data_IF_114010972220
#
_entry.id   IF_114010972220
#
_cell.length_a   1.000
_cell.length_b   1.000
_cell.length_c   1.000
_cell.angle_alpha   90.00
_cell.angle_beta   90.00
_cell.angle_gamma   90.00
#
_symmetry.space_group_name_H-M   'P 1'
#
loop_
_entity.id
_entity.type
_entity.pdbx_description
1 polymer ?
#
# COMPACT_ATOMS: atom_id res chain seq x y z
N UNK A 1 5.64 11.76 -23.66
CA UNK A 1 5.31 10.69 -22.62
C UNK A 1 4.85 11.49 -21.11
N UNK A 2 5.42 12.91 -20.60
CA UNK A 2 4.85 13.56 -19.77
C UNK A 2 3.75 14.21 -20.09
N UNK A 3 3.35 14.91 -21.32
CA UNK A 3 1.95 15.80 -21.49
C UNK A 3 0.94 14.05 -21.94
N UNK A 4 1.49 13.46 -22.47
CA UNK A 4 0.26 12.49 -22.06
C UNK A 4 -0.38 11.86 -20.44
N UNK A 5 0.25 12.35 -19.46
CA UNK A 5 0.23 11.71 -18.44
C UNK A 5 -0.34 12.98 -17.80
N UNK A 6 0.06 14.14 -18.14
CA UNK A 6 -0.97 15.18 -18.00
C UNK A 6 -1.92 15.72 -18.48
N UNK A 7 -2.36 15.05 -19.75
CA UNK A 7 -3.76 15.25 -20.12
C UNK A 7 -4.33 14.31 -19.62
N UNK A 8 -3.95 12.64 -19.31
CA UNK A 8 -4.78 11.82 -18.46
C UNK A 8 -5.20 11.72 -17.37
N UNK A 9 -3.94 12.65 -16.74
CA UNK A 9 -4.47 13.16 -15.32
C UNK A 9 -5.51 14.38 -15.00
N UNK A 10 -5.48 15.29 -16.12
CA UNK A 10 -6.66 16.21 -16.03
C UNK A 10 -5.63 17.58 -15.20
N UNK A 11 -4.47 17.75 -15.31
CA UNK A 11 -3.76 18.41 -14.81
C UNK A 11 -2.86 19.64 -15.19
N UNK A 12 -3.25 20.26 -16.63
CA UNK A 12 -2.83 20.78 -17.63
C UNK A 12 -3.02 22.36 -16.93
N UNK A 13 -4.06 22.89 -16.05
CA UNK A 13 -4.01 23.86 -15.66
C UNK A 13 -3.16 24.32 -14.36
N UNK A 14 -2.77 23.46 -13.64
CA UNK A 14 -1.78 23.08 -13.04
C UNK A 14 -0.32 23.04 -12.70
N UNK A 15 0.13 23.13 -13.98
CA UNK A 15 1.68 22.93 -13.96
C UNK A 15 2.14 24.01 -13.46
N UNK A 16 1.61 25.23 -13.27
CA UNK A 16 2.83 26.06 -12.67
C UNK A 16 2.47 26.70 -11.69
N UNK A 17 1.88 25.49 -10.96
CA UNK A 17 1.10 25.80 -9.24
C UNK A 17 2.47 25.02 -8.37
N UNK A 18 2.23 25.53 -7.33
CA UNK A 18 3.63 24.98 -6.45
C UNK A 18 2.45 23.55 -5.68
N UNK A 19 3.57 22.46 -5.71
CA UNK A 19 2.62 21.51 -5.02
C UNK A 19 1.73 21.80 -3.74
N UNK A 20 2.42 22.42 -3.31
CA UNK A 20 1.48 22.74 -1.57
C UNK A 20 -0.01 23.66 -2.29
N UNK A 21 -0.30 24.71 -3.03
CA UNK A 21 -1.02 24.97 -3.35
C UNK A 21 -2.17 24.16 -3.97
N UNK A 22 -1.80 22.68 -3.85
CA UNK A 22 -2.69 21.85 -5.06
C UNK A 22 -3.99 21.64 -3.86
N UNK A 23 -5.10 21.07 -3.87
CA UNK A 23 -6.23 20.41 -3.38
C UNK A 23 -5.80 18.72 -2.95
N UNK A 24 -6.13 18.50 -2.12
CA UNK A 24 -6.14 17.01 -1.86
C UNK A 24 -6.39 16.06 -2.77
N UNK A 25 -7.65 16.23 -4.06
CA UNK A 25 -7.95 15.93 -5.03
C UNK A 25 -6.83 15.57 -6.35
N UNK A 26 -6.20 17.68 -6.61
CA UNK A 26 -5.41 17.30 -7.25
C UNK A 26 -3.99 17.36 -7.01
N UNK A 27 -3.40 17.10 -5.81
CA UNK A 27 -2.45 16.10 -5.41
C UNK A 27 -1.92 14.70 -5.49
N UNK A 28 -3.35 13.83 -5.41
CA UNK A 28 -3.74 12.88 -5.75
C UNK A 28 -3.53 12.32 -7.45
N UNK A 29 -4.36 13.19 -7.88
CA UNK A 29 -3.91 13.30 -9.42
C UNK A 29 -2.86 13.14 -9.87
N UNK A 30 -1.53 14.65 -9.46
CA UNK A 30 -0.42 14.43 -9.87
C UNK A 30 0.40 13.68 -8.90
N UNK A 31 0.54 12.69 -7.81
CA UNK A 31 0.74 11.73 -7.62
C UNK A 31 0.50 10.02 -8.27
N UNK A 32 -0.76 10.24 -8.95
CA UNK A 32 -1.02 9.31 -9.96
C UNK A 32 -0.40 9.31 -11.41
N UNK A 33 0.12 10.37 -11.80
CA UNK A 33 0.60 10.75 -12.76
C UNK A 33 2.18 10.65 -12.72
N UNK A 34 2.79 10.92 -12.00
CA UNK A 34 3.72 10.36 -11.68
C UNK A 34 4.33 8.50 -11.35
N UNK A 35 3.46 7.97 -10.67
CA UNK A 35 3.84 7.02 -10.73
C UNK A 35 3.55 6.33 -12.07
N UNK A 36 2.66 6.45 -12.59
CA UNK A 36 2.38 6.11 -14.27
C UNK A 36 3.19 6.31 -15.05
N UNK A 37 4.13 7.45 -15.10
CA UNK A 37 4.83 7.82 -15.91
C UNK A 37 6.38 6.47 -15.88
N UNK A 38 6.01 5.43 -14.61
CA UNK A 38 7.20 4.65 -14.44
C UNK A 38 7.07 3.58 -15.14
N UNK A 39 5.63 3.51 -16.00
CA UNK A 39 5.22 2.51 -16.41
C UNK A 39 5.35 0.86 -15.31
N UNK A 40 4.66 1.23 -14.39
CA UNK A 40 4.58 -0.15 -13.62
C UNK A 40 4.11 -1.53 -13.98
N UNK A 41 4.38 -2.64 -13.90
CA UNK A 41 3.73 -3.68 -14.27
C UNK A 41 2.85 -4.25 -13.35
N UNK A 42 2.64 -3.64 -11.77
CA UNK A 42 2.75 -3.59 -10.67
C UNK A 42 2.25 -2.82 -10.16
N UNK A 43 0.79 -2.24 -9.78
CA UNK A 43 0.51 -1.00 -9.32
C UNK A 43 -0.01 -1.49 -8.31
N UNK A 44 0.27 -0.79 -6.84
CA UNK A 44 -0.33 -0.62 -5.67
C UNK A 44 -1.31 0.50 -5.19
N UNK A 45 -2.42 0.53 -4.92
CA UNK A 45 -2.97 1.90 -4.77
C UNK A 45 -3.64 1.73 -3.36
N UNK A 46 -3.07 2.76 -2.55
CA UNK A 46 -3.78 3.09 -1.39
C UNK A 46 -4.51 4.20 -0.83
N UNK A 47 -5.93 3.75 -0.83
CA UNK A 47 -6.91 4.91 -0.70
C UNK A 47 -7.23 6.20 -2.04
N UNK A 48 -7.14 5.54 -3.31
CA UNK A 48 -7.01 6.49 -4.58
C UNK A 48 -7.97 7.15 -4.51
N UNK A 49 -9.10 6.93 -4.25
CA UNK A 49 -10.45 8.09 -4.50
C UNK A 49 -10.64 8.30 -3.85
N UNK A 50 -10.04 8.58 -2.92
CA UNK A 50 -10.04 9.95 -1.35
C UNK A 50 -9.84 11.39 -2.17
N UNK A 51 -10.89 12.06 -1.87
CA UNK A 51 -10.56 13.61 -2.31
C UNK A 51 -10.90 13.80 -3.70
N UNK A 52 -11.45 12.18 -4.29
CA UNK A 52 -11.57 12.88 -5.97
C UNK A 52 -13.23 13.02 -6.17
N UNK A 53 -14.08 13.80 -7.24
CA UNK A 53 -14.80 14.20 -7.26
C UNK A 53 -15.43 13.11 -8.24
N UNK A 54 -16.66 12.43 -8.45
CA UNK A 54 -17.95 11.97 -8.84
C UNK A 54 -16.93 12.03 -10.41
N UNK A 55 -16.73 13.01 -10.73
CA UNK A 55 -16.53 13.17 -13.00
C UNK A 55 -14.94 12.16 -12.69
N UNK A 56 -13.84 12.73 -11.43
CA UNK A 56 -12.73 12.16 -12.01
C UNK A 56 -12.84 10.81 -11.36
N UNK A 57 -13.71 10.03 -10.56
CA UNK A 57 -13.80 8.98 -10.12
C UNK A 57 -13.78 8.21 -12.11
N UNK A 58 -14.83 8.51 -12.47
CA UNK A 58 -15.34 8.10 -13.14
C UNK A 58 -13.90 7.70 -14.55
N UNK A 59 -13.06 8.82 -14.78
CA UNK A 59 -12.14 8.88 -15.67
C UNK A 59 -10.82 7.64 -14.92
N UNK A 60 -10.91 7.99 -13.64
CA UNK A 60 -9.78 7.09 -12.90
C UNK A 60 -10.29 5.63 -13.16
N UNK A 61 -11.49 5.36 -13.10
CA UNK A 61 -12.06 4.19 -13.78
C UNK A 61 -11.60 3.53 -14.65
N UNK A 62 -11.76 4.33 -16.11
CA UNK A 62 -11.31 4.21 -17.27
C UNK A 62 -9.84 4.28 -17.21
N UNK A 63 -8.72 5.13 -16.52
CA UNK A 63 -7.44 4.74 -16.33
C UNK A 63 -7.08 3.40 -15.90
N UNK A 64 -7.81 2.91 -14.83
CA UNK A 64 -7.34 1.53 -14.24
C UNK A 64 -7.73 0.37 -14.76
N UNK A 65 -9.05 0.78 -16.09
CA UNK A 65 -9.52 -0.32 -17.06
C UNK A 65 -8.86 -0.22 -18.27
N UNK A 66 -8.17 0.65 -18.66
CA UNK A 66 -7.05 0.88 -19.27
C UNK A 66 -5.62 0.07 -18.93
N UNK A 67 -5.23 0.19 -17.79
CA UNK A 67 -4.02 -0.54 -17.78
C UNK A 67 -4.09 -1.99 -17.07
N UNK A 68 -5.36 -2.34 -16.93
CA UNK A 68 -5.57 -3.63 -16.80
C UNK A 68 -5.79 -4.26 -18.29
N UNK A 69 -6.27 -3.94 -19.02
CA UNK A 69 -6.60 -3.86 -20.76
C UNK A 69 -4.90 -4.11 -21.26
N UNK A 70 -3.73 -3.06 -20.79
CA UNK A 70 -2.26 -3.48 -21.06
C UNK A 70 -1.74 -4.43 -20.51
N UNK A 71 -2.60 -4.94 -19.19
CA UNK A 71 -1.99 -6.23 -18.31
C UNK A 71 -1.45 -5.90 -17.34
N UNK A 72 -1.38 -4.67 -16.83
CA UNK A 72 -0.54 -4.58 -15.31
C UNK A 72 -1.65 -4.70 -14.41
N UNK A 73 -1.29 -5.70 -13.00
CA UNK A 73 -1.82 -5.94 -12.53
C UNK A 73 -2.03 -5.13 -11.50
N UNK A 74 -3.13 -4.68 -10.43
CA UNK A 74 -3.85 -3.61 -9.44
C UNK A 74 -4.02 -4.23 -8.79
N UNK A 75 -3.72 -3.87 -7.30
CA UNK A 75 -4.03 -3.89 -6.32
C UNK A 75 -4.37 -2.94 -5.62
N UNK A 76 -5.70 -2.44 -4.96
CA UNK A 76 -6.17 -1.32 -4.00
C UNK A 76 -6.79 -1.88 -2.98
N UNK A 77 -6.79 -0.85 -1.79
CA UNK A 77 -7.09 -0.72 -0.53
C UNK A 77 -7.71 0.55 -0.99
N UNK A 78 -8.75 0.59 -0.64
CA UNK A 78 -10.39 1.98 -0.32
C UNK A 78 -11.26 0.87 0.67
N UNK A 79 -11.95 2.38 1.49
CA UNK A 79 -12.88 2.71 1.96
C UNK A 79 -14.56 3.03 0.75
N UNK A 80 -14.02 3.28 -0.26
CA UNK A 80 -14.75 3.41 -1.31
C UNK A 80 -15.63 2.67 -1.71
N UNK A 81 -16.70 1.62 -0.75
CA UNK A 81 -17.37 0.77 -1.43
C UNK A 81 -18.06 0.52 -2.93
N UNK A 82 -18.85 1.32 -2.90
CA UNK A 82 -19.73 2.10 -3.88
C UNK A 82 -18.42 1.63 -5.51
N UNK A 83 -17.51 2.36 -5.38
CA UNK A 83 -16.68 2.09 -6.35
C UNK A 83 -15.95 1.09 -6.60
N UNK A 84 -15.25 0.26 -5.28
CA UNK A 84 -15.00 -1.23 -5.00
C UNK A 84 -15.89 -1.91 -5.79
N UNK A 85 -17.13 -2.35 -5.90
CA UNK A 85 -17.96 -2.70 -6.06
C UNK A 85 -18.40 -2.18 -7.73
N UNK A 86 -18.10 -1.53 -8.06
CA UNK A 86 -18.24 -0.95 -9.70
C UNK A 86 -17.43 -1.93 -10.60
N UNK A 87 -16.46 -1.19 -10.00
CA UNK A 87 -15.04 -1.63 -10.81
C UNK A 87 -14.16 -2.64 -10.54
N UNK A 88 -13.87 -3.34 -9.19
CA UNK A 88 -13.13 -4.35 -8.76
C UNK A 88 -13.43 -5.18 -9.49
N UNK A 89 -13.14 -6.58 -10.26
CA UNK A 89 -12.83 -7.54 -9.99
C UNK A 89 -13.04 -8.87 -9.23
N UNK A 90 -12.23 -8.36 -7.78
CA UNK A 90 -12.26 -9.47 -6.99
C UNK A 90 -12.10 -8.49 -5.43
N UNK A 91 -12.67 -8.70 -4.54
CA UNK A 91 -12.78 -7.96 -3.09
C UNK A 91 -12.72 -8.99 -1.97
N UNK A 92 -11.88 -8.33 -1.20
CA UNK A 92 -11.68 -9.23 -0.13
C UNK A 92 -11.84 -7.88 1.27
N UNK A 93 -12.22 -9.03 2.23
CA UNK A 93 -11.83 -7.79 3.24
C UNK A 93 -10.93 -8.49 3.88
N UNK A 94 -9.84 -7.38 5.08
CA UNK A 94 -8.74 -7.78 5.30
C UNK A 94 -9.06 -7.24 6.40
N UNK A 95 -9.36 -7.81 7.68
CA UNK A 95 -9.14 -7.48 9.60
C UNK A 95 -8.25 -8.49 10.26
N UNK A 96 -7.70 -7.98 10.77
CA UNK A 96 -7.07 -8.51 12.34
C UNK A 96 -5.72 -9.02 11.64
N UNK A 97 -4.92 -8.67 10.56
CA UNK A 97 -3.85 -9.03 9.93
C UNK A 97 -3.66 -10.37 8.84
N UNK A 98 -5.09 -10.49 8.83
CA UNK A 98 -5.83 -11.51 7.67
C UNK A 98 -6.78 -11.10 6.58
N UNK A 99 -6.89 -11.95 5.66
CA UNK A 99 -8.06 -12.03 4.56
C UNK A 99 -8.87 -12.74 5.06
N UNK A 100 -10.56 -12.18 5.87
CA UNK A 100 -11.47 -12.72 6.52
C UNK A 100 -11.86 -13.47 5.12
N UNK A 101 -12.81 -13.05 4.10
CA UNK A 101 -13.35 -13.35 3.27
C UNK A 101 -12.82 -12.92 1.44
N UNK A 102 -13.22 -13.62 0.73
CA UNK A 102 -12.92 -12.94 -0.39
C UNK A 102 -13.85 -13.39 -1.92
N UNK A 103 -14.65 -12.67 -2.71
CA UNK A 103 -15.28 -12.91 -3.65
C UNK A 103 -15.21 -11.92 -4.57
N UNK A 104 -16.20 -12.43 -6.02
CA UNK A 104 -16.49 -11.26 -6.91
C UNK A 104 -17.22 -10.09 -6.34
N UNK A 105 -17.17 -8.87 -7.10
CA UNK A 105 -18.10 -7.83 -5.96
C UNK A 105 -19.50 -8.08 -5.93
N UNK A 106 -20.10 -8.52 -6.80
CA UNK A 106 -21.34 -9.32 -6.37
C UNK A 106 -21.91 -9.58 -5.18
N UNK A 107 -21.16 -10.78 -5.07
CA UNK A 107 -21.28 -11.68 -4.31
C UNK A 107 -21.20 -11.59 -2.57
N UNK A 108 -19.25 -10.95 -2.26
CA UNK A 108 -19.27 -10.13 -1.71
C UNK A 108 -19.86 -9.07 -1.08
N UNK A 109 -20.82 -7.79 -1.84
CA UNK A 109 -21.31 -7.15 -1.24
C UNK A 109 -23.19 -7.44 -0.93
N UNK A 110 -23.42 -8.55 -1.79
CA UNK A 110 -24.99 -8.82 -1.61
C UNK A 110 -24.66 -9.46 -0.31
N UNK A 111 -23.75 -10.58 -0.17
CA UNK A 111 -23.59 -11.41 0.65
C UNK A 111 -23.21 -11.14 2.52
N UNK A 112 -22.57 -9.63 2.47
CA UNK A 112 -22.61 -8.83 3.82
C UNK A 112 -23.29 -8.00 4.03
N UNK A 113 -23.89 -7.50 5.42
CA UNK A 113 -24.92 -6.73 5.85
C UNK A 113 -24.09 -5.88 6.60
N UNK A 114 -22.71 -5.13 6.89
CA UNK A 114 -22.00 -4.30 7.34
C UNK A 114 -21.60 -3.57 6.12
N UNK A 115 -20.45 -4.58 5.34
CA UNK A 115 -19.54 -3.79 4.23
C UNK A 115 -20.34 -3.91 3.05
N UNK A 116 -21.47 -3.35 2.93
CA UNK A 116 -22.39 -3.45 1.54
C UNK A 116 -22.69 -1.92 0.96
N UNK A 117 -22.87 -2.18 -0.08
CA UNK A 117 -23.25 -0.23 -0.68
C UNK A 117 -24.40 -0.08 -0.77
N UNK A 118 -24.74 0.90 -0.80
CA UNK A 118 -26.16 2.04 -0.22
C UNK A 118 -26.82 1.88 -1.61
N UNK A 119 -26.20 1.02 -2.61
CA UNK A 119 -27.49 0.53 -3.50
C UNK A 119 -28.03 -1.04 -2.88
N UNK A 120 -27.52 -1.46 -2.62
CA UNK A 120 -27.72 -2.90 -2.18
C UNK A 120 -28.53 -2.86 -1.08
N UNK A 121 -28.02 -1.80 0.10
CA UNK A 121 -29.29 -1.57 1.48
C UNK A 121 -30.53 -1.14 1.32
N UNK A 122 -30.48 -0.21 -0.37
CA UNK A 122 -31.79 -0.08 -0.61
C UNK A 122 -32.99 -0.67 -1.90
N UNK A 123 -32.06 -2.01 -1.97
CA UNK A 123 -32.44 -2.61 -3.39
C UNK A 123 -32.76 -4.16 -2.62
N UNK A 124 -31.77 -4.94 -1.34
CA UNK A 124 -31.76 -5.98 -1.27
C UNK A 124 -33.43 -6.81 -1.17
N UNK A 125 -34.50 -5.95 -0.41
CA UNK A 125 -35.88 -6.33 0.18
C UNK A 125 -36.37 -6.45 -1.64
N UNK A 126 -35.66 -6.37 -2.63
CA UNK A 126 -36.69 -6.61 -4.11
C UNK A 126 -35.59 -7.35 -4.46
N UNK A 127 -34.12 -7.36 -4.68
CA UNK A 127 -33.68 -7.19 -5.67
C UNK A 127 -31.75 -7.88 -4.60
N UNK A 128 -31.58 -8.68 -3.95
CA UNK A 128 -30.78 -9.01 -3.05
C UNK A 128 -29.38 -8.97 -3.91
N UNK A 129 -29.34 -9.38 -4.93
CA UNK A 129 -28.26 -9.05 -5.71
C UNK A 129 -27.51 -7.42 -6.50
N UNK A 130 -28.48 -6.85 -6.38
CA UNK A 130 -28.78 -5.25 -6.64
C UNK A 130 -27.14 -4.93 -5.75
N UNK A 131 -26.13 -4.41 -6.07
CA UNK A 131 -24.51 -3.99 -5.59
C UNK A 131 -23.98 -2.48 -6.13
N UNK A 132 -24.88 -2.01 -7.58
CA UNK A 132 -24.49 -0.74 -7.98
C UNK A 132 -25.58 0.15 -7.72
N UNK A 133 -25.48 1.09 -8.68
CA UNK A 133 -26.67 2.17 -8.97
C UNK A 133 -27.49 1.51 -9.87
N UNK A 134 -26.84 1.70 -10.77
CA UNK A 134 -27.39 0.79 -12.20
C UNK A 134 -28.23 -0.55 -11.84
N UNK A 135 -27.86 -1.32 -11.13
CA UNK A 135 -28.57 -2.80 -11.09
C UNK A 135 -29.94 -2.19 -10.13
N UNK A 136 -29.63 -0.89 -9.01
CA UNK A 136 -31.45 -0.35 -8.76
C UNK A 136 -31.78 0.23 -10.19
N UNK A 137 -31.49 1.13 -10.76
CA UNK A 137 -32.02 1.52 -12.03
C UNK A 137 -32.74 0.60 -12.95
N UNK A 138 -31.66 -0.42 -13.76
CA UNK A 138 -32.36 -1.70 -14.36
C UNK A 138 -33.69 -2.15 -13.05
N UNK A 139 -33.74 -2.25 -11.96
CA UNK A 139 -34.82 -2.87 -11.15
C UNK A 139 -35.92 -1.74 -11.50
N UNK A 140 -35.79 -0.94 -10.71
CA UNK A 140 -36.86 0.58 -10.96
C UNK A 140 -37.33 0.22 -12.99
N UNK A 141 -36.33 -0.54 -13.50
CA UNK A 141 -37.21 0.04 -14.84
C UNK A 141 -36.75 1.36 -15.84
N UNK A 142 -35.90 1.97 -15.08
CA UNK A 142 -34.81 3.16 -15.63
C UNK A 142 -33.87 2.67 -16.57
N UNK A 143 -32.89 3.79 -17.71
CA UNK A 143 -32.01 3.72 -18.47
C UNK A 143 -30.92 3.31 -17.91
N UNK A 144 -30.19 2.59 -17.68
CA UNK A 144 -29.20 2.44 -17.47
C UNK A 144 -27.86 2.76 -18.34
N UNK A 145 -27.48 3.71 -17.72
CA UNK A 145 -25.63 4.85 -18.48
C UNK A 145 -24.96 3.75 -18.92
N UNK A 146 -24.92 3.75 -20.75
CA UNK A 146 -23.44 2.85 -20.78
C UNK A 146 -22.33 3.21 -20.48
N UNK A 147 -21.11 2.07 -20.29
CA UNK A 147 -20.01 2.33 -19.56
C UNK A 147 -19.15 2.89 -20.61
N UNK A 148 -18.24 4.24 -20.06
CA UNK A 148 -17.68 4.76 -21.40
C UNK A 148 -16.25 3.67 -21.83
N UNK A 149 -16.87 3.60 -23.29
CA UNK A 149 -15.55 2.55 -23.92
C UNK A 149 -14.22 2.75 -24.10
N UNK A 150 -13.60 1.64 -23.26
CA UNK A 150 -12.15 1.17 -23.73
C UNK A 150 -11.41 1.87 -25.02
N UNK A 151 -10.43 3.02 -25.03
CA UNK A 151 -10.03 3.76 -26.18
C UNK A 151 -9.44 2.28 -27.14
N UNK A 152 -9.84 2.31 -28.29
CA UNK A 152 -9.69 1.44 -29.51
C UNK A 152 -8.21 0.90 -29.41
N UNK A 153 -7.14 1.59 -29.22
CA UNK A 153 -5.81 1.95 -29.71
C UNK A 153 -5.10 1.70 -27.92
N UNK A 154 -5.07 0.01 -27.30
CA UNK A 154 -4.53 0.14 -26.38
C UNK A 154 -3.20 -0.23 -26.63
N UNK A 155 -1.80 0.52 -26.65
CA UNK A 155 -0.70 -0.10 -26.71
C UNK A 155 -0.40 -0.86 -25.32
N UNK A 156 0.09 -2.31 -25.63
CA UNK A 156 0.77 -2.98 -25.01
C UNK A 156 2.02 -2.14 -23.99
N UNK A 157 1.92 -2.92 -22.60
CA UNK A 157 2.97 -2.59 -21.88
C UNK A 157 3.90 -3.35 -22.72
N UNK A 158 5.31 -2.09 -22.66
CA UNK A 158 6.80 -2.36 -23.15
C UNK A 158 6.95 -4.31 -22.54
N UNK A 159 7.57 -5.08 -23.08
CA UNK A 159 8.45 -5.92 -23.29
C UNK A 159 8.93 -5.76 -21.37
N UNK A 160 9.06 -6.76 -20.48
CA UNK A 160 9.64 -6.18 -19.46
C UNK A 160 11.18 -5.93 -19.63
N UNK A 161 11.93 -5.50 -19.08
CA UNK A 161 12.98 -4.92 -19.72
C UNK A 161 13.77 -5.93 -18.52
N UNK A 162 14.63 -7.00 -19.38
CA UNK A 162 15.71 -7.87 -18.54
C UNK A 162 16.49 -7.89 -17.99
N UNK A 163 16.51 -6.38 -17.45
CA UNK A 163 17.28 -5.59 -16.71
C UNK A 163 16.39 -5.75 -15.67
N UNK A 164 16.61 -7.05 -14.77
CA UNK A 164 16.44 -7.19 -13.58
C UNK A 164 17.57 -6.39 -12.72
N UNK A 165 17.32 -5.29 -11.93
CA UNK A 165 18.29 -4.98 -11.50
C UNK A 165 19.07 -5.57 -10.87
N UNK A 166 20.24 -5.42 -10.75
CA UNK A 166 21.18 -6.49 -10.08
C UNK A 166 21.28 -5.88 -9.06
N UNK A 167 20.43 -5.55 -7.71
CA UNK A 167 20.09 -5.46 -6.69
C UNK A 167 21.24 -6.43 -5.50
N UNK A 168 22.40 -5.61 -6.09
CA UNK A 168 23.13 -6.10 -4.62
C UNK A 168 23.43 -5.57 -3.68
N UNK A 169 22.53 -5.96 -2.55
CA UNK A 169 22.77 -5.13 -0.77
C UNK A 169 23.50 -4.31 -1.09
N UNK A 170 23.79 -2.55 -1.18
CA UNK A 170 25.16 -2.53 -1.01
C UNK A 170 25.33 -2.44 0.26
N UNK A 171 26.94 -3.37 0.03
CA UNK A 171 27.89 -3.90 1.10
C UNK A 171 27.94 -2.33 1.80
N UNK A 172 27.98 -2.58 3.10
CA UNK A 172 27.67 -1.42 3.94
C UNK A 172 29.71 -0.95 3.92
N UNK A 173 29.85 -0.17 3.79
CA UNK A 173 31.32 0.20 3.99
C UNK A 173 31.83 0.12 5.19
N UNK A 174 33.53 -0.06 5.09
CA UNK A 174 33.75 -0.50 5.99
C UNK A 174 34.18 -0.06 7.25
N UNK A 175 34.07 1.01 7.50
CA UNK A 175 34.13 1.84 8.61
C UNK A 175 32.75 1.53 9.30
N UNK A 176 31.76 1.45 8.35
CA UNK A 176 30.62 1.70 8.76
C UNK A 176 30.00 0.00 9.72
N UNK A 177 30.73 -1.09 9.33
CA UNK A 177 31.24 -2.24 9.93
C UNK A 177 31.75 -2.02 11.43
N UNK A 178 33.20 -1.63 11.22
CA UNK A 178 34.09 -1.24 12.10
C UNK A 178 32.94 -0.28 13.26
N UNK A 179 32.39 0.63 13.31
CA UNK A 179 31.71 1.33 14.21
C UNK A 179 30.28 0.56 14.82
N UNK A 180 30.31 -0.51 14.17
CA UNK A 180 28.93 -1.05 14.84
C UNK A 180 29.90 -2.40 15.59
N UNK A 181 31.19 -2.83 15.49
CA UNK A 181 31.72 -3.71 15.95
C UNK A 181 32.54 -2.94 17.39
N UNK A 182 33.07 -1.64 17.44
CA UNK A 182 33.06 -0.73 18.22
C UNK A 182 32.03 -0.28 19.40
N UNK A 183 31.20 -0.07 18.60
CA UNK A 183 29.91 0.33 19.79
C UNK A 183 29.27 -1.15 19.97
N UNK A 184 29.15 -1.96 20.10
CA UNK A 184 29.09 -3.66 20.40
C UNK A 184 30.03 -3.94 21.35
N UNK A 185 31.11 -3.82 21.14
CA UNK A 185 32.53 -4.18 22.08
C UNK A 185 32.30 -3.18 23.33
N UNK A 186 32.31 -1.44 23.13
CA UNK A 186 31.72 -0.46 23.80
C UNK A 186 31.01 -0.87 24.68
N UNK A 187 29.72 -1.42 24.43
CA UNK A 187 28.33 -1.73 25.19
C UNK A 187 28.73 -2.77 25.92
N UNK A 188 29.14 -4.38 25.37
CA UNK A 188 29.50 -5.11 26.44
C UNK A 188 30.50 -4.87 27.52
N UNK A 189 31.60 -3.78 27.33
CA UNK A 189 32.32 -3.22 28.35
C UNK A 189 31.91 -2.72 29.22
N UNK A 190 31.02 -1.49 29.00
CA UNK A 190 29.95 -1.37 30.07
C UNK A 190 28.54 -1.67 30.98
N UNK A 191 28.55 -3.28 29.93
CA UNK A 191 27.81 -4.27 31.24
C UNK A 191 28.37 -5.21 31.94
N UNK A 192 29.82 -5.18 31.76
CA UNK A 192 30.22 -6.46 32.68
C UNK A 192 31.20 -5.17 33.69
N UNK A 193 31.11 -4.45 33.46
CA UNK A 193 31.76 -3.00 34.62
C UNK A 193 30.44 -2.92 35.36
N UNK A 194 29.40 -2.61 34.92
CA UNK A 194 27.78 -2.50 35.62
C UNK A 194 27.58 -3.52 36.51
N UNK A 195 27.75 -4.56 36.16
CA UNK A 195 27.28 -5.56 36.29
C UNK A 195 28.43 -6.48 37.63
N UNK A 196 29.49 -6.12 37.58
CA UNK A 196 30.53 -6.71 38.53
C UNK A 196 30.93 -8.17 37.71
N UNK A 197 31.08 -8.26 36.76
CA UNK A 197 31.12 -9.32 36.08
C UNK A 197 32.96 -9.39 35.39
N UNK A 198 33.59 -9.60 36.26
CA UNK A 198 35.24 -9.57 35.91
C UNK A 198 35.97 -11.17 34.88
N UNK A 199 34.58 -12.36 35.09
CA UNK A 199 34.55 -13.43 34.44
C UNK A 199 33.26 -13.95 33.70
N UNK A 200 34.09 -14.25 32.40
CA UNK A 200 32.75 -13.97 31.71
C UNK A 200 32.51 -15.38 32.05
N UNK A 201 33.23 -16.21 31.93
CA UNK A 201 33.46 -18.21 32.04
C UNK A 201 33.01 -18.74 33.64
N UNK A 202 33.06 -17.73 34.58
CA UNK A 202 32.52 -17.79 35.90
C UNK A 202 31.16 -17.59 36.30
N UNK A 203 30.39 -16.93 35.43
CA UNK A 203 29.62 -16.44 35.15
C UNK A 203 28.47 -17.23 34.15
N UNK A 204 28.81 -17.71 33.58
CA UNK A 204 27.99 -18.91 32.56
C UNK A 204 28.26 -20.50 33.26
N UNK A 205 29.16 -20.75 34.08
CA UNK A 205 29.28 -22.36 34.41
C UNK A 205 28.30 -22.22 35.99
N UNK A 206 28.16 -21.35 36.43
CA UNK A 206 27.88 -21.82 38.01
C UNK A 206 26.09 -20.75 37.71
N UNK A 207 24.99 -21.36 37.22
CA UNK A 207 23.68 -21.16 37.29
C UNK A 207 23.07 -20.26 37.95
N UNK A 208 23.68 -18.81 37.67
CA UNK A 208 23.67 -17.82 38.79
C UNK A 208 23.59 -16.62 38.45
N UNK A 209 22.40 -16.34 37.19
CA UNK A 209 21.75 -14.92 36.77
C UNK A 209 20.89 -14.86 37.73
N UNK A 210 20.88 -14.16 39.07
CA UNK A 210 20.24 -13.64 39.87
C UNK A 210 18.77 -13.08 38.76
N UNK A 211 17.77 -12.79 39.09
CA UNK A 211 16.50 -11.97 38.29
C UNK A 211 16.84 -11.01 38.06
N UNK A 212 17.03 -10.07 38.73
CA UNK A 212 18.32 -8.74 38.63
C UNK A 212 19.07 -8.91 37.32
N UNK A 213 20.06 -9.88 37.27
CA UNK A 213 20.64 -9.96 36.32
C UNK A 213 20.28 -10.21 35.24
N UNK A 214 18.88 -10.94 34.80
CA UNK A 214 18.47 -11.19 33.54
C UNK A 214 17.60 -9.52 33.21
N UNK A 215 16.73 -8.99 34.28
CA UNK A 215 16.58 -7.77 33.93
C UNK A 215 16.72 -6.62 33.42
N UNK A 216 18.05 -6.45 34.13
CA UNK A 216 19.62 -5.79 33.42
C UNK A 216 19.48 -6.27 32.17
N UNK A 217 20.09 -7.68 31.59
CA UNK A 217 20.29 -8.07 30.41
C UNK A 217 19.30 -7.81 29.26
N UNK A 218 18.19 -7.77 29.82
CA UNK A 218 17.02 -7.40 28.61
C UNK A 218 17.27 -5.84 28.35
N UNK A 219 16.96 -4.94 29.28
CA UNK A 219 17.26 -3.63 29.12
C UNK A 219 18.74 -3.30 28.40
N UNK A 220 19.38 -4.00 28.30
CA UNK A 220 20.44 -3.95 27.89
C UNK A 220 20.60 -4.38 26.04
N UNK A 221 20.28 -5.49 26.17
CA UNK A 221 19.74 -5.99 24.89
C UNK A 221 18.84 -5.11 24.28
N UNK A 222 17.42 -4.50 24.61
CA UNK A 222 16.54 -3.52 23.82
C UNK A 222 17.78 -2.27 23.86
N UNK A 223 18.42 -1.87 24.20
CA UNK A 223 19.20 -0.54 24.04
C UNK A 223 20.10 -1.14 22.91
N UNK A 224 20.64 -2.18 22.49
CA UNK A 224 21.74 -2.54 22.08
C UNK A 224 21.06 -2.91 20.44
N UNK A 225 20.03 -3.05 20.72
CA UNK A 225 18.87 -3.10 19.24
C UNK A 225 18.52 -1.94 19.05
N UNK A 226 18.16 -0.90 19.41
CA UNK A 226 18.02 0.00 19.41
C UNK A 226 19.18 1.06 18.95
N UNK A 227 20.31 1.18 19.33
CA UNK A 227 21.54 1.49 18.91
C UNK A 227 21.71 0.85 17.52
N UNK A 228 21.75 -0.50 17.29
CA UNK A 228 22.01 -1.36 15.85
C UNK A 228 21.14 -0.57 14.76
N UNK A 229 19.81 -0.34 15.11
CA UNK A 229 18.83 -0.19 14.16
C UNK A 229 19.22 1.45 14.21
N UNK A 230 19.33 2.47 14.54
CA UNK A 230 20.19 3.92 14.28
C UNK A 230 20.89 3.98 13.71
N UNK A 231 21.96 2.38 13.59
CA UNK A 231 23.00 3.08 12.92
C UNK A 231 22.94 2.07 11.71
N UNK A 232 21.85 1.71 11.44
CA UNK A 232 21.39 0.98 10.26
C UNK A 232 20.48 2.52 9.47
N UNK A 233 19.81 2.93 10.35
CA UNK A 233 19.39 3.46 9.41
C UNK A 233 19.81 5.26 8.98
N UNK A 234 20.73 5.11 9.37
CA UNK A 234 21.62 6.37 9.05
C UNK A 234 22.73 6.31 7.92
#
# INVERSE_FOLDING_TARGET
RVARMVALCRLEDLLDRHPYDLSGGEQQRAALAKVLLLEPEILLLDEPTKGLDAEFKQAFALILRTLLARGVSLLMVSHDVEFCARYAHRCALFFDGSVVTEASPRAFFSGNSFYTTAANRMARSLEPQAVTAEDVMAVCGGTVPAEPALPEDIPPLPEPREETPDWKPKKLPLWRKALAAVSGAGALAIFLYATGVTDLSAAVGKGGLTALGWQQLRLYLVFCGLLLVLALSI
#
